data_IF_151227578591
#
_entry.id   IF_151227578591
#
_cell.length_a   1.000
_cell.length_b   1.000
_cell.length_c   1.000
_cell.angle_alpha   90.00
_cell.angle_beta   90.00
_cell.angle_gamma   90.00
#
_symmetry.space_group_name_H-M   'P 1'
#
loop_
_entity.id
_entity.type
_entity.pdbx_description
1 polymer ?
#
# COMPACT_ATOMS: atom_id res chain seq x y z
N UNK A 1 3.08 15.53 31.56
CA UNK A 1 3.66 16.00 30.66
C UNK A 1 3.20 16.69 29.46
N UNK A 2 4.07 17.26 28.57
CA UNK A 2 3.09 17.83 27.50
C UNK A 2 4.43 18.11 26.81
N UNK A 3 4.73 17.84 25.06
CA UNK A 3 5.44 18.62 24.35
C UNK A 3 4.93 19.69 22.74
N UNK A 4 5.36 20.05 22.82
CA UNK A 4 5.29 21.03 21.69
C UNK A 4 5.65 20.83 20.46
N UNK A 5 4.85 20.40 19.50
CA UNK A 5 4.89 19.84 18.09
C UNK A 5 4.42 21.24 17.15
N UNK A 6 5.22 21.92 16.14
CA UNK A 6 5.12 22.77 15.05
C UNK A 6 5.09 21.84 13.53
N UNK A 7 4.33 22.33 12.80
CA UNK A 7 4.41 21.56 11.76
C UNK A 7 3.65 22.77 10.93
N UNK A 8 4.05 22.83 9.41
CA UNK A 8 3.48 23.36 8.39
C UNK A 8 2.95 22.40 7.53
N UNK A 9 1.12 23.19 7.34
CA UNK A 9 -0.16 22.12 6.94
C UNK A 9 -0.39 23.51 5.82
N UNK A 10 -1.00 22.76 4.32
CA UNK A 10 -2.07 23.85 3.49
C UNK A 10 -2.96 24.47 3.72
N UNK A 11 -3.22 25.18 3.83
CA UNK A 11 -4.01 26.53 3.98
C UNK A 11 -5.57 26.13 4.41
N UNK A 12 -5.86 25.17 3.49
CA UNK A 12 -7.22 24.74 3.76
C UNK A 12 -7.48 23.53 4.95
N UNK A 13 -6.41 22.55 4.88
CA UNK A 13 -6.24 21.87 6.23
C UNK A 13 -6.12 22.86 7.48
N UNK A 14 -5.08 23.32 7.55
CA UNK A 14 -5.38 25.22 8.21
C UNK A 14 -6.39 25.24 8.80
N UNK A 15 -7.34 26.09 8.23
CA UNK A 15 -8.42 26.28 8.66
C UNK A 15 -9.58 25.38 8.95
N UNK A 16 -9.33 24.10 8.54
CA UNK A 16 -9.78 22.71 8.97
C UNK A 16 -9.57 22.64 10.62
N UNK A 17 -9.14 22.20 10.74
CA UNK A 17 -7.76 22.27 11.74
C UNK A 17 -8.00 23.03 12.99
N UNK A 18 -8.24 24.56 12.27
CA UNK A 18 -8.36 25.60 13.69
C UNK A 18 -9.91 25.68 14.33
N UNK A 19 -11.29 25.14 13.38
CA UNK A 19 -12.33 25.27 13.86
C UNK A 19 -12.46 23.29 15.15
N UNK A 20 -11.74 23.13 14.70
CA UNK A 20 -11.24 21.80 15.75
C UNK A 20 -10.16 21.69 17.17
N UNK A 21 -9.59 22.90 17.24
CA UNK A 21 -8.27 23.42 17.89
C UNK A 21 -8.51 22.47 19.46
N UNK A 22 -9.81 22.62 19.63
CA UNK A 22 -9.73 21.94 20.88
C UNK A 22 -10.11 20.47 21.05
N UNK A 23 -9.94 19.43 19.45
CA UNK A 23 -10.11 18.32 19.76
C UNK A 23 -8.58 17.94 18.70
N UNK A 24 -7.69 18.44 18.92
CA UNK A 24 -6.46 18.01 17.74
C UNK A 24 -5.98 17.25 18.40
N UNK A 25 -5.39 16.68 19.69
CA UNK A 25 -4.86 15.88 20.23
C UNK A 25 -5.58 14.68 19.94
N UNK A 26 -7.33 14.70 20.27
CA UNK A 26 -8.01 13.02 19.98
C UNK A 26 -8.16 12.94 18.38
N UNK A 27 -7.77 14.10 17.95
CA UNK A 27 -7.58 13.68 15.93
C UNK A 27 -6.17 12.97 15.62
N UNK A 28 -5.34 13.61 15.94
CA UNK A 28 -4.10 13.44 16.21
C UNK A 28 -3.87 11.55 16.22
N UNK A 29 -4.37 11.29 17.75
CA UNK A 29 -4.11 10.47 18.33
C UNK A 29 -5.01 9.40 17.21
N UNK A 30 -6.04 9.71 16.93
CA UNK A 30 -6.87 8.28 15.94
C UNK A 30 -6.21 8.45 14.75
N UNK A 31 -5.87 9.78 13.66
CA UNK A 31 -5.04 9.27 12.63
C UNK A 31 -4.02 8.64 12.83
N UNK A 32 -2.56 8.55 14.00
CA UNK A 32 -1.62 7.75 14.63
C UNK A 32 -2.13 6.43 14.55
N UNK A 33 -3.21 6.05 15.18
CA UNK A 33 -3.53 4.55 15.11
C UNK A 33 -4.25 4.13 13.94
N UNK A 34 -4.33 4.87 13.39
CA UNK A 34 -4.77 4.18 11.90
C UNK A 34 -3.81 4.21 11.02
N UNK A 35 -2.73 4.86 11.11
CA UNK A 35 -1.27 4.90 10.02
C UNK A 35 -0.62 3.38 11.07
N UNK A 36 -0.82 3.30 12.24
CA UNK A 36 0.10 2.33 12.95
C UNK A 36 -0.42 1.06 12.42
N UNK A 37 -2.13 1.29 12.10
CA UNK A 37 -2.61 -0.46 12.16
C UNK A 37 -2.45 -0.54 10.58
N UNK A 38 -2.16 0.41 9.69
CA UNK A 38 -1.91 -0.17 8.31
C UNK A 38 -0.54 -0.82 8.45
N UNK A 39 -0.22 -2.12 7.57
CA UNK A 39 0.51 -2.75 7.42
C UNK A 39 1.63 -2.72 6.41
N UNK A 40 3.01 -1.47 6.65
CA UNK A 40 3.12 -1.13 5.38
C UNK A 40 4.11 -2.41 4.47
N UNK A 41 4.21 -1.72 3.20
CA UNK A 41 3.92 -2.54 2.21
C UNK A 41 2.97 -3.37 1.87
N UNK A 42 1.62 -3.56 2.30
CA UNK A 42 0.77 -4.05 1.75
C UNK A 42 -0.13 -3.68 0.50
N UNK A 43 -0.43 -4.36 -0.59
CA UNK A 43 -0.75 -3.77 -1.62
C UNK A 43 -2.84 -4.38 -1.94
N UNK A 44 -3.08 -3.20 -2.75
CA UNK A 44 -4.39 -3.49 -3.15
C UNK A 44 -4.52 -4.18 -4.36
N UNK A 45 -4.25 -3.10 -5.00
CA UNK A 45 -4.25 -3.12 -6.84
C UNK A 45 -3.05 -2.75 -7.19
N UNK A 46 -2.93 -2.33 -8.70
CA UNK A 46 -1.62 -1.65 -9.06
C UNK A 46 -1.34 -0.91 -8.83
N UNK A 47 -2.28 0.33 -8.81
CA UNK A 47 -2.20 1.67 -8.19
C UNK A 47 -1.36 2.18 -7.20
N UNK A 48 -1.36 0.92 -6.18
CA UNK A 48 -0.65 1.47 -5.12
C UNK A 48 0.80 0.89 -5.40
N UNK A 49 1.22 -0.17 -6.15
CA UNK A 49 2.28 -0.19 -6.62
C UNK A 49 3.36 0.32 -7.00
N UNK A 50 2.31 2.10 -8.13
CA UNK A 50 2.99 2.40 -9.02
C UNK A 50 3.39 3.55 -7.96
N UNK A 51 2.11 4.35 -7.26
CA UNK A 51 2.61 5.13 -6.13
C UNK A 51 4.06 4.66 -5.46
N UNK A 52 3.57 3.77 -4.76
CA UNK A 52 5.16 3.33 -4.13
C UNK A 52 6.46 3.64 -4.78
N UNK A 53 6.61 2.96 -5.98
CA UNK A 53 7.83 3.13 -6.55
C UNK A 53 8.03 4.48 -7.34
N UNK A 54 6.81 5.41 -7.50
CA UNK A 54 7.19 6.59 -8.04
C UNK A 54 7.59 7.50 -6.70
N UNK A 55 7.59 7.34 -5.98
CA UNK A 55 8.07 7.66 -4.31
C UNK A 55 9.76 7.68 -4.20
N UNK A 56 10.29 6.50 -4.97
CA UNK A 56 11.63 6.53 -4.60
C UNK A 56 11.89 5.67 -3.29
N UNK A 57 11.36 4.78 -3.40
CA UNK A 57 11.18 3.61 -2.14
C UNK A 57 12.47 2.89 -1.76
N UNK A 58 12.84 3.12 -0.10
CA UNK A 58 14.36 1.87 -0.15
C UNK A 58 14.37 0.88 -0.50
N UNK A 59 15.22 -0.18 -0.79
CA UNK A 59 15.43 -1.27 -0.72
C UNK A 59 14.51 -2.04 0.51
N UNK A 60 14.64 -1.99 1.46
CA UNK A 60 13.73 -2.20 2.87
C UNK A 60 12.43 -2.19 2.53
N UNK A 61 11.53 -0.89 1.94
CA UNK A 61 10.04 -0.90 1.49
C UNK A 61 9.80 -1.70 0.89
N UNK A 62 10.70 -1.77 -0.71
CA UNK A 62 10.64 -2.76 -1.83
C UNK A 62 10.42 -4.29 -0.76
N UNK A 63 11.02 -4.78 -0.23
CA UNK A 63 11.39 -5.94 0.33
C UNK A 63 9.80 -6.45 1.16
N UNK A 64 9.29 -5.37 1.43
CA UNK A 64 8.06 -5.28 2.45
C UNK A 64 7.11 -5.61 1.19
N UNK A 65 7.13 -5.22 0.21
CA UNK A 65 6.02 -5.47 -0.18
C UNK A 65 5.01 -6.80 -0.50
N UNK A 66 3.70 -6.83 -0.29
CA UNK A 66 2.84 -8.01 -0.30
C UNK A 66 1.70 -7.70 -0.70
N UNK A 67 0.86 -8.47 -1.64
CA UNK A 67 -0.40 -8.27 -1.75
C UNK A 67 -1.33 -8.36 -0.39
N UNK A 68 -2.63 -7.55 -0.36
CA UNK A 68 -3.11 -7.32 0.62
C UNK A 68 -4.03 -9.09 0.90
N UNK A 69 -4.79 -9.06 2.36
CA UNK A 69 -5.29 -10.34 2.04
C UNK A 69 -6.36 -10.51 1.33
N UNK A 70 -7.32 -10.02 0.80
CA UNK A 70 -8.48 -9.61 -0.19
C UNK A 70 -7.73 -9.39 -1.94
N UNK A 71 -6.40 -9.73 -1.87
CA UNK A 71 -6.39 -9.77 -3.33
C UNK A 71 -5.60 -10.44 -3.25
N UNK A 72 -4.95 -11.42 -2.18
CA UNK A 72 -4.61 -12.70 -2.26
C UNK A 72 -5.93 -13.87 -2.23
N UNK A 73 -6.54 -13.46 -1.37
CA UNK A 73 -7.99 -14.14 -1.31
C UNK A 73 -8.82 -14.14 -3.34
N UNK A 74 -8.45 -12.92 -3.74
CA UNK A 74 -9.30 -13.14 -5.22
C UNK A 74 -8.75 -13.42 -6.13
N UNK A 75 -6.92 -14.01 -6.17
CA UNK A 75 -6.29 -14.23 -6.95
C UNK A 75 -6.30 -15.67 -6.76
N UNK A 76 -6.50 -16.47 -5.70
CA UNK A 76 -6.94 -17.87 -4.97
C UNK A 76 -7.86 -18.17 -5.71
N UNK A 77 -8.93 -17.19 -5.53
CA UNK A 77 -10.58 -17.71 -6.32
C UNK A 77 -9.88 -17.94 -8.18
N UNK A 78 -9.39 -16.76 -8.70
CA UNK A 78 -9.47 -16.86 -10.17
C UNK A 78 -8.26 -17.78 -10.14
N UNK A 79 -7.79 -18.20 -9.66
CA UNK A 79 -6.77 -19.60 -10.02
C UNK A 79 -6.96 -20.85 -10.08
N UNK A 80 -8.16 -20.95 -8.84
CA UNK A 80 -9.23 -22.37 -8.57
C UNK A 80 -9.80 -22.12 -9.79
N UNK A 81 -10.43 -21.04 -10.18
CA UNK A 81 -11.60 -20.87 -11.32
C UNK A 81 -10.57 -21.61 -12.48
N UNK A 82 -9.62 -20.85 -12.86
CA UNK A 82 -8.85 -21.41 -14.21
C UNK A 82 -9.22 -22.64 -14.46
N UNK A 83 -8.61 -23.29 -13.16
CA UNK A 83 -8.15 -24.62 -13.32
C UNK A 83 -9.09 -25.61 -13.88
N UNK A 84 -10.42 -24.62 -13.41
CA UNK A 84 -11.49 -25.66 -14.16
C UNK A 84 -12.28 -25.29 -15.62
N UNK A 85 -11.55 -24.64 -15.71
CA UNK A 85 -11.85 -23.44 -17.12
C UNK A 85 -13.51 -22.36 -16.99
N UNK A 86 -13.44 -22.07 -16.00
CA UNK A 86 -14.72 -21.02 -15.55
C UNK A 86 -14.56 -19.70 -15.68
N UNK A 87 -13.54 -19.27 -15.96
CA UNK A 87 -13.16 -17.81 -15.88
C UNK A 87 -13.95 -17.07 -17.62
N UNK A 88 -14.26 -15.91 -16.92
CA UNK A 88 -14.79 -15.20 -18.42
C UNK A 88 -13.96 -14.47 -18.87
N UNK A 89 -13.57 -13.76 -20.07
CA UNK A 89 -12.85 -12.68 -20.45
C UNK A 89 -12.16 -11.60 -19.54
N UNK A 90 -13.35 -11.23 -18.94
CA UNK A 90 -13.16 -9.84 -18.35
C UNK A 90 -11.93 -10.72 -16.64
N UNK A 91 -12.30 -11.89 -16.30
CA UNK A 91 -11.71 -12.89 -15.54
C UNK A 91 -10.38 -12.91 -15.86
N UNK A 92 -10.25 -13.61 -16.82
CA UNK A 92 -8.48 -14.10 -17.49
C UNK A 92 -7.93 -12.95 -17.84
N UNK A 93 -8.21 -12.04 -18.16
CA UNK A 93 -7.48 -10.28 -18.59
C UNK A 93 -7.25 -9.90 -16.89
N UNK A 94 -8.09 -9.78 -15.77
CA UNK A 94 -7.70 -9.68 -14.52
C UNK A 94 -6.75 -10.30 -13.56
N UNK A 95 -6.71 -11.75 -14.11
CA UNK A 95 -5.57 -12.47 -13.38
C UNK A 95 -4.47 -12.42 -14.25
N UNK A 96 -4.42 -12.03 -15.36
CA UNK A 96 -3.28 -11.67 -16.42
C UNK A 96 -2.42 -10.65 -15.72
N UNK A 97 -3.33 -9.56 -15.11
CA UNK A 97 -2.69 -8.30 -14.45
C UNK A 97 -2.26 -8.51 -13.01
N UNK A 98 -2.65 -9.38 -12.45
CA UNK A 98 -1.89 -10.04 -10.90
C UNK A 98 -0.77 -10.52 -11.70
N UNK A 99 -0.78 -11.51 -12.31
CA UNK A 99 0.59 -12.41 -12.80
C UNK A 99 1.56 -11.69 -13.00
N UNK A 100 1.26 -10.71 -13.88
CA UNK A 100 2.25 -9.08 -14.27
C UNK A 100 2.80 -8.85 -13.51
N UNK A 101 1.75 -8.06 -12.66
CA UNK A 101 2.40 -7.79 -10.97
C UNK A 101 3.41 -8.25 -10.21
N UNK A 102 2.54 -9.20 -9.95
CA UNK A 102 3.60 -10.06 -9.19
C UNK A 102 4.86 -10.59 -9.54
N UNK A 103 4.97 -10.45 -11.16
CA UNK A 103 6.13 -10.82 -11.70
C UNK A 103 7.15 -9.39 -11.52
N UNK A 104 6.80 -8.39 -11.49
CA UNK A 104 7.23 -7.02 -11.21
C UNK A 104 7.36 -6.88 -10.13
N UNK A 105 6.75 -7.23 -9.01
CA UNK A 105 7.35 -7.19 -7.64
C UNK A 105 8.40 -8.50 -7.44
N UNK A 106 8.18 -9.24 -7.96
CA UNK A 106 9.77 -10.14 -7.45
C UNK A 106 10.92 -9.88 -8.60
N UNK A 107 10.70 -9.04 -9.38
CA UNK A 107 11.62 -8.39 -10.34
C UNK A 107 12.21 -7.33 -9.33
N UNK A 108 11.29 -6.52 -8.53
CA UNK A 108 12.21 -5.30 -7.75
C UNK A 108 12.32 -5.78 -6.72
N UNK A 109 11.98 -7.00 -6.15
CA UNK A 109 12.42 -7.70 -4.80
C UNK A 109 13.78 -8.35 -5.17
N UNK A 110 14.07 -9.03 -6.12
CA UNK A 110 15.44 -9.62 -6.53
C UNK A 110 16.52 -7.77 -6.59
N UNK A 111 16.28 -6.87 -7.00
CA UNK A 111 16.67 -5.99 -7.76
C UNK A 111 16.93 -5.40 -6.31
N UNK A 112 15.91 -5.14 -5.11
CA UNK A 112 16.18 -4.40 -3.82
C UNK A 112 17.50 -5.63 -2.73
N UNK A 113 17.32 -6.98 -2.81
CA UNK A 113 18.28 -7.95 -2.70
C UNK A 113 19.52 -7.48 -3.13
N UNK A 114 19.83 -7.69 -4.54
CA UNK A 114 21.49 -7.02 -4.74
C UNK A 114 21.72 -5.52 -4.14
N UNK A 115 20.69 -4.93 -3.92
CA UNK A 115 21.24 -3.69 -3.22
C UNK A 115 21.77 -3.53 -2.24
N UNK A 116 21.14 -4.27 -1.34
CA UNK A 116 21.42 -4.93 0.23
C UNK A 116 22.59 -5.39 0.09
N UNK A 117 23.14 -5.86 -0.61
CA UNK A 117 23.89 -7.06 -0.45
C UNK A 117 25.71 -6.22 -1.48
N UNK A 118 25.39 -4.82 -1.83
CA UNK A 118 26.48 -4.97 -2.60
C UNK A 118 27.18 -3.72 -0.96
#
# INVERSE_FOLDING_TARGET
MTVEITIQVPITLGQQLQQLRERLPEILERGLREMLAEKPGEFQDENAIIELLASQPTPEQVLALRPSPELQARVSELLGRNKEGELSRQEETELERYLTLEHLVRLAKARAHKQLAA
#
